data_IF_680040699258
#
_entry.id   IF_680040699258
#
_cell.length_a   1.000
_cell.length_b   1.000
_cell.length_c   1.000
_cell.angle_alpha   90.00
_cell.angle_beta   90.00
_cell.angle_gamma   90.00
#
_symmetry.space_group_name_H-M   'P 1'
#
loop_
_entity.id
_entity.type
_entity.pdbx_description
1 polymer ?
#
# COMPACT_ATOMS: atom_id res chain seq x y z
N UNK A 1 -14.92 2.44 13.02
CA UNK A 1 -14.31 2.18 11.70
C UNK A 1 -14.27 0.92 12.12
N UNK A 2 -14.12 -0.13 11.08
CA UNK A 2 -13.97 -1.16 10.39
C UNK A 2 -12.66 -1.10 9.32
N UNK A 3 -11.19 -2.10 9.77
CA UNK A 3 -10.31 -1.95 8.86
C UNK A 3 -10.00 -3.59 9.06
N UNK A 4 -10.05 -4.45 7.64
CA UNK A 4 -9.74 -5.76 7.58
C UNK A 4 -8.25 -5.83 6.95
N UNK A 5 -7.58 -6.89 7.85
CA UNK A 5 -6.11 -7.13 7.03
C UNK A 5 -5.97 -7.88 5.95
N UNK A 6 -5.31 -6.93 5.41
CA UNK A 6 -4.91 -7.65 3.46
C UNK A 6 -3.22 -8.38 3.58
N UNK A 7 -2.62 -7.33 3.68
CA UNK A 7 -1.14 -7.81 3.60
C UNK A 7 -0.09 -6.29 3.90
N UNK A 8 1.37 -6.87 4.76
CA UNK A 8 2.11 -6.71 4.82
C UNK A 8 2.85 -6.09 3.52
N UNK A 9 3.52 -5.04 3.49
CA UNK A 9 4.45 -4.70 2.23
C UNK A 9 5.93 -4.76 2.69
N UNK A 10 6.37 -5.23 2.30
CA UNK A 10 7.84 -4.98 2.42
C UNK A 10 8.88 -4.89 1.40
N UNK A 11 9.62 -3.41 1.88
CA UNK A 11 10.06 -2.87 0.74
C UNK A 11 12.17 -3.63 0.71
N UNK A 12 11.90 -3.92 -0.88
CA UNK A 12 13.10 -4.56 -1.67
C UNK A 12 13.90 -3.82 -2.63
N UNK A 13 15.25 -4.73 -2.62
CA UNK A 13 16.21 -3.31 -3.50
C UNK A 13 16.47 -3.72 -4.70
N UNK A 14 16.32 -5.74 -4.39
CA UNK A 14 16.42 -6.29 -6.28
C UNK A 14 15.31 -6.78 -6.42
N UNK A 15 14.84 -6.83 -7.20
CA UNK A 15 13.45 -8.02 -7.65
C UNK A 15 13.37 -8.92 -7.46
N UNK A 16 12.59 -9.68 -7.12
CA UNK A 16 12.44 -11.30 -6.74
C UNK A 16 11.50 -11.88 -7.72
N UNK A 17 11.42 -13.27 -7.78
CA UNK A 17 11.43 -14.01 -9.07
C UNK A 17 9.76 -13.44 -8.45
N UNK A 18 8.76 -13.39 -10.02
CA UNK A 18 7.42 -13.82 -9.91
C UNK A 18 6.74 -12.45 -10.02
N UNK A 19 7.65 -11.45 -9.70
CA UNK A 19 7.02 -10.53 -9.03
C UNK A 19 6.38 -9.69 -10.55
N UNK A 20 5.45 -8.56 -10.83
CA UNK A 20 4.45 -7.69 -11.64
C UNK A 20 4.97 -6.72 -11.31
N UNK A 21 5.52 -5.81 -12.90
CA UNK A 21 5.18 -4.46 -12.88
C UNK A 21 4.16 -3.74 -12.83
N UNK A 22 4.22 -2.71 -11.98
CA UNK A 22 2.75 -1.34 -12.15
C UNK A 22 3.48 -0.31 -12.84
N UNK A 23 3.13 -0.45 -14.03
CA UNK A 23 3.61 0.32 -15.17
C UNK A 23 3.16 2.35 -13.76
N UNK A 24 2.10 2.72 -13.94
CA UNK A 24 1.38 3.70 -13.36
C UNK A 24 2.05 4.21 -11.82
N UNK A 25 2.77 3.32 -11.34
CA UNK A 25 3.49 3.45 -10.14
C UNK A 25 5.24 3.51 -10.13
N UNK A 26 5.55 2.61 -10.96
CA UNK A 26 6.90 2.60 -11.06
C UNK A 26 7.03 1.29 -9.76
N UNK A 27 6.76 0.64 -9.96
CA UNK A 27 7.29 -0.08 -8.57
C UNK A 27 6.53 -1.93 -9.26
N UNK A 28 7.57 -2.74 -8.60
CA UNK A 28 7.48 -4.12 -8.66
C UNK A 28 6.98 -4.93 -7.45
N UNK A 29 5.70 -5.35 -7.67
CA UNK A 29 4.93 -5.93 -6.15
C UNK A 29 5.29 -8.23 -6.80
N UNK A 30 5.08 -8.42 -6.07
CA UNK A 30 4.89 -9.96 -5.13
C UNK A 30 3.39 -10.00 -5.45
N UNK A 31 2.69 -11.13 -5.42
CA UNK A 31 1.28 -11.29 -5.12
C UNK A 31 1.26 -11.99 -3.60
N UNK A 32 0.72 -11.05 -2.38
CA UNK A 32 0.78 -11.63 -1.17
C UNK A 32 -0.36 -12.68 -1.08
N UNK A 33 -1.25 -12.92 -2.05
CA UNK A 33 -2.08 -13.90 -1.66
C UNK A 33 -1.11 -15.65 -2.05
N UNK A 34 0.16 -15.05 -2.65
CA UNK A 34 0.55 -16.52 -2.64
C UNK A 34 1.70 -16.46 -1.58
N UNK A 35 1.60 -16.11 -0.72
CA UNK A 35 2.46 -15.82 0.82
C UNK A 35 1.66 -16.17 1.94
N UNK A 36 2.29 -17.26 2.56
CA UNK A 36 1.66 -17.85 3.48
C UNK A 36 1.35 -17.12 5.05
N UNK A 37 2.15 -15.62 5.12
CA UNK A 37 1.76 -14.60 6.14
C UNK A 37 0.91 -13.14 5.18
N UNK A 38 0.56 -13.43 3.76
CA UNK A 38 0.40 -12.41 3.37
C UNK A 38 1.70 -11.48 2.82
N UNK A 39 2.79 -11.41 2.56
CA UNK A 39 3.92 -10.71 2.22
C UNK A 39 3.64 -10.48 1.03
N UNK A 40 3.61 -9.30 1.08
CA UNK A 40 4.05 -8.54 -0.11
C UNK A 40 5.27 -7.85 -0.54
N UNK A 41 6.64 -8.07 -1.10
CA UNK A 41 7.63 -7.44 -1.23
C UNK A 41 7.34 -6.42 -2.75
N UNK A 42 7.86 -4.91 -2.27
CA UNK A 42 7.58 -3.64 -3.04
C UNK A 42 9.29 -3.64 -3.21
N UNK A 43 9.65 -3.56 -4.69
CA UNK A 43 10.41 -2.69 -5.38
C UNK A 43 10.23 -1.34 -5.99
N UNK A 44 10.35 -0.35 -4.92
CA UNK A 44 10.36 0.68 -5.77
C UNK A 44 11.36 1.34 -7.14
N UNK A 45 10.41 1.94 -8.43
CA UNK A 45 11.87 2.38 -9.15
C UNK A 45 11.93 4.07 -9.35
N UNK A 46 13.01 4.52 -9.73
CA UNK A 46 13.04 5.66 -10.04
C UNK A 46 11.61 6.76 -10.06
N UNK A 47 11.22 7.93 -10.22
CA UNK A 47 9.97 8.26 -10.52
C UNK A 47 9.07 7.76 -9.79
N UNK A 48 8.85 6.67 -9.62
CA UNK A 48 7.88 6.63 -8.52
C UNK A 48 6.91 7.61 -7.92
N UNK A 49 5.60 7.72 -7.62
CA UNK A 49 4.82 8.74 -6.59
C UNK A 49 4.93 8.40 -5.67
N UNK A 50 5.00 7.11 -5.04
CA UNK A 50 5.27 6.81 -3.39
C UNK A 50 6.45 7.53 -2.52
N UNK A 51 5.63 7.89 -1.46
CA UNK A 51 7.01 8.63 -0.78
C UNK A 51 8.00 7.96 -0.30
N UNK A 52 9.28 8.54 -0.24
CA UNK A 52 10.46 7.89 0.20
C UNK A 52 10.79 7.44 1.44
N UNK A 53 9.53 7.46 2.60
CA UNK A 53 9.68 6.64 3.74
C UNK A 53 9.40 5.90 3.43
N UNK A 54 8.42 4.93 2.46
CA UNK A 54 7.60 3.45 2.16
C UNK A 54 8.97 2.64 1.18
N UNK A 55 9.93 3.24 1.26
CA UNK A 55 11.16 2.79 0.15
C UNK A 55 12.07 2.12 1.57
N UNK A 56 11.84 2.74 2.44
CA UNK A 56 12.48 1.99 3.82
C UNK A 56 11.71 1.26 4.97
N UNK A 57 10.74 1.39 4.76
CA UNK A 57 9.91 0.36 5.75
C UNK A 57 8.37 -0.10 5.48
N UNK A 58 8.60 -1.26 6.14
CA UNK A 58 7.58 -1.97 5.93
C UNK A 58 5.66 -1.10 5.83
N UNK A 59 4.87 -1.76 5.33
CA UNK A 59 3.90 -0.81 5.45
C UNK A 59 2.71 -1.95 5.89
N UNK A 60 1.36 -1.72 6.43
CA UNK A 60 0.13 -2.59 6.85
C UNK A 60 -1.04 -2.56 5.98
N UNK A 61 -1.50 -3.32 4.96
CA UNK A 61 -2.51 -2.88 4.28
C UNK A 61 -3.67 -3.37 4.81
N UNK A 62 -5.10 -2.62 4.72
CA UNK A 62 -6.21 -2.70 4.84
C UNK A 62 -7.41 -2.46 4.62
N UNK A 63 -8.34 -3.20 3.98
CA UNK A 63 -9.33 -3.07 3.34
C UNK A 63 -10.46 -2.23 4.37
N UNK A 64 -10.72 -1.60 3.75
CA UNK A 64 -11.65 -0.25 4.19
C UNK A 64 -12.90 0.19 3.72
N UNK A 65 -13.72 0.07 4.23
CA UNK A 65 -15.23 0.99 3.90
C UNK A 65 -15.06 2.47 3.17
N UNK A 66 -14.52 2.92 4.24
CA UNK A 66 -14.45 4.93 3.70
C UNK A 66 -12.81 5.14 4.18
N UNK A 67 -11.77 5.41 3.10
CA UNK A 67 -11.01 5.90 3.25
C UNK A 67 -10.54 7.55 4.00
N UNK A 68 -11.75 8.44 3.92
CA UNK A 68 -11.35 9.38 4.70
C UNK A 68 -11.98 9.35 5.74
N UNK A 69 -13.02 8.68 6.59
CA UNK A 69 -12.94 8.46 7.64
C UNK A 69 -11.05 7.87 8.46
N UNK A 70 -11.10 7.17 7.88
CA UNK A 70 -9.77 6.59 8.43
C UNK A 70 -8.38 7.88 8.53
N UNK A 71 -8.69 8.61 7.32
CA UNK A 71 -7.75 9.74 7.40
C UNK A 71 -7.75 10.46 8.38
N UNK A 72 -9.22 11.16 8.53
CA UNK A 72 -9.14 12.10 9.72
C UNK A 72 -8.80 11.27 11.42
N UNK A 73 -8.88 10.05 11.39
CA UNK A 73 -8.01 9.63 12.39
C UNK A 73 -6.75 9.46 12.49
N UNK A 74 -5.88 9.56 11.02
CA UNK A 74 -4.61 9.19 10.80
C UNK A 74 -3.61 10.60 11.49
N UNK A 75 -2.53 10.39 12.02
CA UNK A 75 -1.65 11.23 12.10
C UNK A 75 -1.10 12.51 11.29
N UNK A 76 -1.17 11.88 9.95
CA UNK A 76 -0.58 12.20 8.51
C UNK A 76 -1.01 11.45 7.58
N UNK A 77 -1.74 12.07 6.48
CA UNK A 77 -1.41 11.47 5.22
C UNK A 77 -0.11 11.49 4.32
N UNK A 78 0.27 10.47 4.02
CA UNK A 78 1.29 10.69 3.37
C UNK A 78 1.40 10.63 1.62
N UNK A 79 0.33 9.79 1.59
CA UNK A 79 -0.51 9.76 -0.36
C UNK A 79 -1.67 9.56 -0.12
N UNK A 80 -2.40 10.72 -0.85
CA UNK A 80 -4.12 11.36 -0.41
C UNK A 80 -4.37 9.97 -1.36
N UNK A 81 -5.76 9.71 -1.23
CA UNK A 81 -6.14 8.67 -1.72
C UNK A 81 -6.33 8.82 -3.48
N UNK A 82 -5.88 7.89 -4.45
CA UNK A 82 -5.63 7.44 -5.73
C UNK A 82 -6.70 6.40 -6.02
N UNK A 83 -7.08 6.24 -7.06
CA UNK A 83 -7.70 5.35 -7.95
C UNK A 83 -6.20 4.48 -8.27
N UNK A 84 -6.93 3.32 -8.55
CA UNK A 84 -5.99 2.21 -8.96
C UNK A 84 -5.92 1.74 -9.91
N UNK A 85 -7.58 1.42 -10.04
CA UNK A 85 -8.49 0.51 -10.67
C UNK A 85 -9.83 0.82 -10.91
N UNK A 86 -10.38 0.69 -11.70
CA UNK A 86 -11.93 0.83 -11.64
C UNK A 86 -12.23 0.98 -10.60
N UNK A 87 -13.28 1.77 -9.73
CA UNK A 87 -13.77 1.67 -8.34
C UNK A 87 -12.43 1.23 -7.30
N UNK A 88 -11.66 0.68 -7.19
CA UNK A 88 -10.31 0.74 -6.30
C UNK A 88 -9.67 1.82 -5.95
N UNK A 89 -9.50 2.43 -4.78
CA UNK A 89 -8.87 3.55 -4.32
C UNK A 89 -8.01 2.84 -3.62
N UNK A 90 -6.62 3.88 -3.44
CA UNK A 90 -5.63 3.59 -2.23
C UNK A 90 -5.22 4.99 -1.32
N UNK A 91 -4.52 4.83 -0.32
CA UNK A 91 -4.18 6.21 0.13
C UNK A 91 -3.03 5.56 1.54
N UNK A 92 -2.13 6.02 2.11
CA UNK A 92 -1.08 6.03 2.83
C UNK A 92 -1.01 7.03 3.48
N UNK A 93 -1.25 6.50 5.01
CA UNK A 93 -1.06 7.43 6.05
C UNK A 93 0.10 7.01 7.43
N UNK A 94 0.04 7.76 8.17
CA UNK A 94 0.90 7.40 9.61
C UNK A 94 0.07 7.56 10.63
N UNK A 95 -0.19 6.11 11.43
CA UNK A 95 -1.04 6.11 12.17
C UNK A 95 -0.13 5.41 13.14
N UNK A 96 0.30 5.94 14.53
CA UNK A 96 0.93 5.93 16.05
C UNK A 96 2.54 5.10 15.49
N UNK A 97 2.94 5.75 14.83
CA UNK A 97 4.38 5.54 13.74
C UNK A 97 4.39 4.68 12.96
N UNK A 98 3.18 3.77 12.86
CA UNK A 98 3.08 2.79 11.49
C UNK A 98 2.64 3.81 10.35
N UNK A 99 3.30 3.05 9.20
CA UNK A 99 2.73 3.27 7.72
C UNK A 99 1.79 2.37 7.70
N UNK A 100 0.38 2.84 7.48
CA UNK A 100 -0.79 1.93 6.69
C UNK A 100 -1.07 2.74 5.08
N UNK A 101 -1.68 1.40 4.63
CA UNK A 101 -2.10 1.52 3.46
C UNK A 101 -3.72 0.74 3.52
N UNK A 102 -4.48 2.16 3.08
CA UNK A 102 -6.14 2.08 3.27
C UNK A 102 -6.75 2.02 1.52
N UNK A 103 -7.38 0.74 1.43
CA UNK A 103 -7.41 -0.21 0.28
C UNK A 103 -9.11 -0.03 0.38
N UNK A 104 -9.53 1.22 -0.25
CA UNK A 104 -11.25 1.32 -0.35
C UNK A 104 -12.01 0.49 -1.83
N UNK A 105 -12.44 -0.45 -2.50
CA UNK A 105 -13.11 -0.80 -3.44
C UNK A 105 -14.87 -0.27 -3.09
N UNK A 106 -15.55 0.32 -4.18
CA UNK A 106 -16.39 0.36 -4.42
C UNK A 106 -17.51 -0.95 -4.86
N UNK A 107 -18.49 -0.20 -3.78
CA UNK A 107 -19.70 -1.45 -4.22
C UNK A 107 -20.39 -1.14 -5.07
#
# INVERSE_FOLDING_TARGET
>A
MSAEYMHIGIPVTNKKPGMNYVEAMKIWVSNPDDHDYKIEYVKFEEGTPFPEVMHRAPHVAFKVDDIEKHLKDADETIFAPTEIGPGVRIAFAIKDGAIIELYEQAK
#
